data_IF_206040460618
#
_entry.id   IF_206040460618
#
_cell.length_a   1.000
_cell.length_b   1.000
_cell.length_c   1.000
_cell.angle_alpha   90.00
_cell.angle_beta   90.00
_cell.angle_gamma   90.00
#
_symmetry.space_group_name_H-M   'P 1'
#
loop_
_entity.id
_entity.type
_entity.pdbx_description
1 polymer ?
#
# COMPACT_ATOMS: atom_id res chain seq x y z
N UNK A 1 -3.64 -3.11 -1.69
CA UNK A 1 -3.22 -2.74 -3.04
C UNK A 1 -1.71 -3.25 -3.26
N UNK A 2 -1.18 -3.75 -4.00
CA UNK A 2 0.12 -3.93 -4.54
C UNK A 2 0.78 -2.85 -4.65
N UNK A 3 2.59 -2.94 -4.47
CA UNK A 3 3.35 -1.90 -4.86
C UNK A 3 3.95 -1.36 -6.08
N UNK A 4 3.23 -2.91 -6.91
CA UNK A 4 3.11 -1.78 -8.80
C UNK A 4 2.35 -1.38 -8.59
N UNK A 5 0.98 -1.86 -8.72
CA UNK A 5 -0.26 -1.08 -9.05
C UNK A 5 -0.27 0.32 -8.25
N UNK A 6 -0.01 0.43 -6.95
CA UNK A 6 0.75 1.76 -6.31
C UNK A 6 1.47 2.92 -7.31
N UNK A 7 2.54 1.98 -7.58
CA UNK A 7 3.92 3.19 -8.51
C UNK A 7 2.89 3.19 -10.03
N UNK A 8 2.05 2.29 -10.40
CA UNK A 8 1.38 3.00 -11.40
C UNK A 8 -0.23 3.89 -11.30
N UNK A 9 -0.59 3.81 -10.22
CA UNK A 9 -1.30 5.10 -10.15
C UNK A 9 -0.56 6.71 -9.99
N UNK A 10 0.49 6.51 -9.29
CA UNK A 10 1.26 7.34 -8.68
C UNK A 10 2.25 8.05 -9.69
N UNK A 11 2.59 7.34 -11.11
CA UNK A 11 3.08 7.89 -12.60
C UNK A 11 1.77 8.72 -12.53
N UNK A 12 0.37 7.70 -13.06
CA UNK A 12 -0.85 8.78 -13.69
C UNK A 12 -1.06 9.77 -12.74
N UNK A 13 -0.91 9.94 -11.38
CA UNK A 13 -0.87 11.30 -10.92
C UNK A 13 -0.15 11.87 -10.86
N UNK A 14 1.33 12.00 -11.24
CA UNK A 14 2.40 12.77 -12.06
C UNK A 14 1.92 13.30 -12.69
N UNK A 15 1.32 12.47 -14.08
CA UNK A 15 1.42 12.69 -15.25
C UNK A 15 0.09 14.13 -15.53
N UNK A 16 -1.17 13.67 -14.88
CA UNK A 16 -2.12 14.54 -14.31
C UNK A 16 -1.79 15.96 -13.44
N UNK A 17 -0.99 15.84 -12.78
CA UNK A 17 -0.34 16.79 -11.65
C UNK A 17 0.20 18.13 -12.92
N UNK A 18 1.33 17.45 -13.66
CA UNK A 18 2.28 18.19 -14.55
C UNK A 18 1.06 18.50 -15.68
N UNK A 19 0.15 17.85 -16.48
CA UNK A 19 -0.63 18.48 -17.59
C UNK A 19 -1.43 19.23 -16.84
N UNK A 20 -1.91 19.57 -15.44
CA UNK A 20 -2.74 20.70 -15.04
C UNK A 20 -1.99 21.76 -14.45
N UNK A 21 -0.91 21.55 -14.30
CA UNK A 21 0.20 22.61 -13.74
C UNK A 21 0.39 23.62 -14.80
N UNK A 22 1.35 22.69 -16.06
CA UNK A 22 1.65 23.60 -17.35
C UNK A 22 0.23 24.32 -17.96
N UNK A 23 -0.72 23.46 -18.02
CA UNK A 23 -1.76 23.95 -18.77
C UNK A 23 -2.37 25.38 -17.94
N UNK A 24 -2.27 25.40 -16.45
CA UNK A 24 -2.71 26.57 -15.86
C UNK A 24 -1.85 27.66 -16.31
N UNK A 25 -0.65 27.49 -16.01
CA UNK A 25 0.80 27.99 -15.71
C UNK A 25 0.25 29.21 -17.57
N UNK A 26 -0.17 28.15 -18.56
CA UNK A 26 0.14 28.72 -19.68
C UNK A 26 -1.23 29.40 -19.66
N UNK A 27 -2.22 29.02 -19.41
CA UNK A 27 -3.36 29.29 -19.48
C UNK A 27 -3.72 30.99 -19.09
N UNK A 28 -2.39 31.10 -17.37
CA UNK A 28 -2.74 32.22 -16.44
C UNK A 28 -1.33 33.27 -17.08
N UNK A 29 -0.72 33.03 -17.64
CA UNK A 29 0.41 33.74 -18.13
C UNK A 29 0.14 34.99 -18.51
N UNK A 30 0.31 36.09 -17.64
CA UNK A 30 0.98 37.34 -18.04
C UNK A 30 1.22 37.60 -19.16
N UNK A 31 0.52 39.01 -19.96
CA UNK A 31 1.30 39.25 -21.74
C UNK A 31 3.00 39.79 -20.89
N UNK A 32 3.97 39.87 -21.62
CA UNK A 32 5.43 40.42 -21.55
C UNK A 32 5.41 41.38 -22.15
N UNK A 33 5.90 42.09 -22.40
CA UNK A 33 6.93 43.11 -23.26
C UNK A 33 7.92 42.36 -23.64
N UNK A 34 8.04 42.37 -25.33
CA UNK A 34 9.03 41.45 -25.87
C UNK A 34 10.05 42.57 -25.94
N UNK A 35 10.32 43.73 -26.09
CA UNK A 35 11.54 44.72 -26.64
C UNK A 35 10.63 46.45 -25.73
N UNK A 36 11.43 47.70 -25.81
CA UNK A 36 10.86 48.56 -25.44
C UNK A 36 10.52 49.45 -26.42
N UNK A 37 10.26 49.01 -27.70
CA UNK A 37 10.06 49.71 -28.96
C UNK A 37 8.82 49.07 -29.58
N UNK A 38 8.13 47.88 -28.56
CA UNK A 38 7.15 47.13 -28.91
C UNK A 38 5.29 47.87 -28.12
N UNK A 39 4.85 48.21 -28.47
CA UNK A 39 3.50 48.69 -27.43
C UNK A 39 3.19 47.98 -26.42
N UNK A 40 3.10 48.76 -25.51
CA UNK A 40 2.16 48.07 -23.78
C UNK A 40 1.11 47.15 -24.47
N UNK A 41 1.11 45.86 -23.94
CA UNK A 41 0.12 44.76 -24.40
C UNK A 41 -0.96 44.97 -23.52
N UNK A 42 -2.53 44.99 -24.20
CA UNK A 42 -3.47 45.16 -23.11
C UNK A 42 -3.59 44.25 -21.90
N UNK A 43 -4.09 45.40 -21.06
CA UNK A 43 -4.41 44.78 -19.75
C UNK A 43 -5.07 43.09 -19.61
N UNK A 44 -5.15 42.36 -18.95
CA UNK A 44 -5.62 41.06 -19.38
C UNK A 44 -7.13 41.51 -19.43
N UNK A 45 -8.62 40.77 -19.76
CA UNK A 45 -9.78 41.19 -19.92
C UNK A 45 -10.23 40.24 -19.23
N UNK A 46 -9.69 39.11 -18.67
CA UNK A 46 -9.96 38.25 -17.79
C UNK A 46 -9.41 38.48 -16.54
N UNK A 47 -10.29 39.38 -15.41
CA UNK A 47 -10.00 39.73 -14.34
C UNK A 47 -9.23 38.74 -13.71
N UNK A 48 -8.15 38.20 -13.09
CA UNK A 48 -7.48 37.85 -12.27
C UNK A 48 -7.25 39.45 -11.28
N UNK A 49 -8.49 39.45 -10.30
CA UNK A 49 -8.26 40.35 -9.08
C UNK A 49 -7.56 40.39 -8.20
N UNK A 50 -6.63 39.18 -8.77
CA UNK A 50 -5.85 38.80 -7.32
C UNK A 50 -4.20 38.52 -7.76
N UNK A 51 -3.19 39.48 -7.90
CA UNK A 51 -2.37 39.47 -8.86
C UNK A 51 -1.19 38.28 -7.84
N UNK A 52 -1.46 38.55 -6.71
CA UNK A 52 -0.91 38.16 -5.39
C UNK A 52 -1.05 36.07 -5.51
N UNK A 53 -2.54 35.76 -6.30
CA UNK A 53 -2.80 34.62 -5.96
C UNK A 53 -2.09 33.79 -7.65
N UNK A 54 -1.33 34.61 -8.48
CA UNK A 54 -0.70 34.34 -9.88
C UNK A 54 0.83 33.83 -9.54
N UNK A 55 1.32 34.29 -8.20
CA UNK A 55 2.51 34.09 -7.71
C UNK A 55 2.44 32.97 -6.54
N UNK A 56 1.72 32.69 -6.34
CA UNK A 56 1.51 31.52 -5.52
C UNK A 56 0.85 30.30 -5.65
N UNK A 57 0.01 30.18 -6.37
CA UNK A 57 -0.67 29.43 -7.27
C UNK A 57 0.73 28.34 -7.95
N UNK A 58 1.48 28.83 -8.31
CA UNK A 58 2.94 28.19 -9.27
C UNK A 58 3.90 27.20 -8.35
N UNK A 59 3.63 27.98 -6.87
CA UNK A 59 4.31 27.45 -6.07
C UNK A 59 3.70 26.08 -5.06
N UNK A 60 2.19 26.43 -5.46
CA UNK A 60 1.42 25.60 -4.92
C UNK A 60 1.86 24.00 -5.56
N UNK A 61 1.37 24.71 -6.87
CA UNK A 61 1.42 23.06 -7.44
C UNK A 61 2.73 22.54 -8.21
N UNK A 62 3.54 22.91 -7.93
CA UNK A 62 5.28 22.82 -8.09
C UNK A 62 5.58 21.62 -6.79
N UNK A 63 4.66 22.22 -5.39
CA UNK A 63 5.17 21.70 -4.21
C UNK A 63 4.23 20.26 -4.30
N UNK A 64 3.25 20.08 -5.53
CA UNK A 64 2.48 19.09 -5.03
C UNK A 64 3.06 18.04 -6.18
N UNK A 65 3.73 18.48 -7.21
CA UNK A 65 4.33 17.35 -8.19
C UNK A 65 5.54 17.23 -7.43
N UNK A 66 6.22 18.51 -7.02
CA UNK A 66 7.54 17.44 -6.26
C UNK A 66 6.95 16.30 -5.38
N UNK A 67 6.05 16.68 -4.23
CA UNK A 67 5.54 15.53 -3.17
C UNK A 67 5.07 14.59 -3.68
N UNK A 68 4.55 14.17 -5.40
CA UNK A 68 3.96 13.62 -5.79
C UNK A 68 5.29 12.47 -6.33
N UNK A 69 6.57 13.46 -7.36
CA UNK A 69 7.99 12.53 -7.01
C UNK A 69 8.22 11.72 -6.22
N UNK A 70 8.33 12.51 -5.10
CA UNK A 70 8.87 12.05 -4.11
C UNK A 70 8.53 10.60 -3.39
N UNK A 71 6.63 10.37 -3.33
CA UNK A 71 5.74 9.37 -2.58
C UNK A 71 6.48 8.19 -4.08
N UNK A 72 7.13 8.85 -5.11
CA UNK A 72 7.05 7.82 -6.30
C UNK A 72 9.11 6.96 -5.94
N UNK A 73 9.59 7.96 -5.38
CA UNK A 73 10.66 7.38 -4.94
C UNK A 73 10.73 6.33 -3.68
N UNK A 74 9.87 6.88 -3.04
CA UNK A 74 9.19 5.99 -1.75
C UNK A 74 8.46 4.71 -1.92
N UNK A 75 8.26 4.72 -3.18
CA UNK A 75 7.40 3.61 -3.71
C UNK A 75 8.66 2.78 -4.33
N UNK A 76 9.09 3.09 -5.07
CA UNK A 76 10.07 1.78 -5.70
C UNK A 76 11.47 2.02 -4.45
N UNK A 77 11.68 2.50 -3.44
CA UNK A 77 12.80 2.46 -2.16
C UNK A 77 11.93 0.73 -1.42
N UNK A 78 10.28 0.70 -1.42
CA UNK A 78 9.61 -0.02 -0.93
C UNK A 78 9.75 -1.54 -1.92
N UNK A 79 10.19 -1.37 -2.92
CA UNK A 79 9.98 -2.38 -3.80
C UNK A 79 11.18 -3.42 -2.98
N UNK A 80 10.61 -4.70 -2.87
CA UNK A 80 11.22 -6.12 -2.69
C UNK A 80 12.65 -6.80 -3.23
N UNK A 81 13.31 -6.63 -3.12
CA UNK A 81 14.99 -6.88 -3.63
C UNK A 81 14.63 -8.09 -4.47
N UNK A 82 14.98 -8.38 -5.40
CA UNK A 82 15.04 -9.64 -6.07
C UNK A 82 16.97 -9.82 -5.47
N UNK A 83 16.92 -10.22 -4.49
CA UNK A 83 18.71 -10.96 -4.49
C UNK A 83 18.51 -12.04 -5.24
N UNK A 84 19.37 -12.04 -6.25
CA UNK A 84 19.98 -13.00 -7.11
C UNK A 84 19.12 -13.36 -8.38
N UNK A 85 18.10 -12.59 -8.75
CA UNK A 85 16.92 -12.96 -9.95
C UNK A 85 16.16 -13.68 -9.46
N UNK A 86 15.12 -13.82 -10.69
CA UNK A 86 14.28 -14.91 -11.05
C UNK A 86 14.57 -16.20 -10.51
N UNK A 87 15.85 -17.02 -11.15
CA UNK A 87 16.23 -18.06 -10.23
C UNK A 87 16.69 -18.02 -8.86
N UNK A 88 17.30 -17.47 -8.14
CA UNK A 88 17.32 -17.38 -6.72
C UNK A 88 16.16 -17.15 -5.76
N UNK A 89 14.73 -16.30 -6.68
CA UNK A 89 13.31 -16.65 -6.19
C UNK A 89 12.71 -17.48 -6.24
N UNK A 90 12.68 -18.05 -7.45
CA UNK A 90 12.07 -19.64 -7.46
C UNK A 90 12.81 -20.82 -6.59
N UNK A 91 13.99 -20.65 -6.68
CA UNK A 91 14.46 -21.83 -5.44
C UNK A 91 14.03 -21.71 -4.24
N UNK A 92 13.91 -20.18 -3.82
CA UNK A 92 13.79 -20.03 -2.53
C UNK A 92 12.51 -20.23 -2.19
N UNK A 93 11.23 -19.90 -3.12
CA UNK A 93 9.87 -20.60 -2.99
C UNK A 93 9.90 -22.08 -3.02
N UNK A 94 10.38 -22.43 -3.61
CA UNK A 94 10.69 -24.10 -3.43
C UNK A 94 11.26 -24.84 -2.13
N UNK A 95 12.22 -24.18 -1.37
CA UNK A 95 12.38 -24.26 -0.45
C UNK A 95 11.69 -23.83 0.72
N UNK A 96 10.49 -22.95 0.62
CA UNK A 96 9.69 -21.87 1.60
C UNK A 96 8.56 -23.09 1.34
N UNK A 97 8.48 -23.98 0.49
CA UNK A 97 6.93 -24.79 0.22
C UNK A 97 7.26 -26.31 0.92
N UNK A 98 8.88 -26.44 0.83
CA UNK A 98 8.86 -28.10 1.44
C UNK A 98 8.74 -27.58 3.05
N UNK A 99 9.71 -26.01 3.28
CA UNK A 99 9.13 -25.91 5.04
C UNK A 99 7.80 -25.77 5.40
N UNK A 100 7.26 -25.42 4.15
CA UNK A 100 5.26 -25.35 4.92
C UNK A 100 5.19 -27.02 5.13
N UNK A 101 5.46 -27.57 4.07
CA UNK A 101 4.75 -28.78 4.69
C UNK A 101 5.22 -29.50 5.59
N UNK A 102 6.45 -29.59 5.40
CA UNK A 102 7.21 -29.82 6.35
C UNK A 102 6.84 -29.27 8.14
N UNK A 103 6.74 -28.50 8.45
CA UNK A 103 5.47 -27.93 9.59
C UNK A 103 4.20 -28.05 9.61
N UNK A 104 3.60 -28.24 8.17
CA UNK A 104 2.31 -28.96 8.01
C UNK A 104 2.27 -30.00 8.68
N UNK A 105 2.71 -31.24 7.96
CA UNK A 105 2.82 -32.59 8.94
C UNK A 105 3.15 -32.77 10.72
N UNK A 106 4.01 -31.72 11.14
CA UNK A 106 4.13 -31.74 12.18
C UNK A 106 2.87 -30.87 13.02
N UNK A 107 2.27 -30.41 12.53
CA UNK A 107 1.13 -29.16 13.18
C UNK A 107 -0.22 -30.73 12.92
N UNK A 108 0.02 -31.21 11.69
CA UNK A 108 -0.98 -32.67 11.97
C UNK A 108 -0.91 -33.81 12.90
N UNK A 109 0.47 -33.70 13.01
CA UNK A 109 0.68 -34.97 13.97
C UNK A 109 0.60 -34.26 15.77
N UNK A 110 0.47 -33.47 15.98
CA UNK A 110 0.18 -32.45 17.56
C UNK A 110 -0.86 -32.45 17.68
N UNK A 111 -2.30 -32.15 16.29
CA UNK A 111 -3.40 -32.24 16.31
C UNK A 111 -4.01 -33.69 17.08
N UNK A 112 -3.41 -34.73 16.08
CA UNK A 112 -3.93 -35.91 16.46
C UNK A 112 -3.15 -36.07 18.01
N UNK A 113 -2.23 -35.77 18.17
CA UNK A 113 -2.29 -36.27 19.69
C UNK A 113 -2.56 -35.63 20.49
N UNK A 114 -3.42 -34.28 20.37
CA UNK A 114 -4.00 -33.25 21.09
C UNK A 114 -5.49 -34.42 21.20
N UNK A 115 -6.01 -34.41 20.18
CA UNK A 115 -7.29 -35.14 20.29
C UNK A 115 -7.45 -35.94 21.13
N UNK A 116 -6.17 -37.61 20.90
CA UNK A 116 -6.31 -38.74 21.59
C UNK A 116 -6.13 -38.05 23.13
N UNK A 117 -5.21 -37.30 24.00
CA UNK A 117 -5.31 -36.70 25.16
C UNK A 117 -6.61 -36.11 25.37
N UNK A 118 -7.64 -35.53 24.68
CA UNK A 118 -8.70 -35.08 24.79
C UNK A 118 -9.89 -35.70 25.03
N UNK A 119 -9.49 -37.08 24.64
CA UNK A 119 -10.66 -38.06 24.17
C UNK A 119 -10.40 -38.80 25.59
N UNK A 120 -9.20 -39.31 26.06
CA UNK A 120 -8.85 -39.86 27.35
C UNK A 120 -9.22 -38.60 28.44
N UNK A 121 -9.62 -37.60 28.43
CA UNK A 121 -9.55 -36.62 29.74
C UNK A 121 -11.63 -36.93 29.45
N UNK A 122 -12.19 -36.70 28.24
CA UNK A 122 -13.46 -36.95 28.25
C UNK A 122 -13.93 -38.18 28.68
N UNK A 123 -13.40 -39.23 28.50
CA UNK A 123 -13.80 -40.39 28.87
C UNK A 123 -13.60 -40.92 30.55
N UNK A 124 -12.18 -40.49 31.05
CA UNK A 124 -12.24 -40.37 32.52
C UNK A 124 -13.31 -39.29 33.18
N UNK A 125 -13.30 -38.29 32.52
CA UNK A 125 -14.50 -37.26 33.40
C UNK A 125 -15.63 -37.89 33.41
N UNK A 126 -16.08 -38.94 32.14
CA UNK A 126 -17.37 -39.51 31.92
C UNK A 126 -17.86 -40.41 33.26
N UNK A 127 -16.35 -41.41 33.32
CA UNK A 127 -16.35 -42.30 34.21
C UNK A 127 -16.42 -41.98 35.19
N UNK A 128 -16.00 -40.47 35.93
CA UNK A 128 -16.12 -40.30 37.19
C UNK A 128 -17.34 -39.77 37.74
N UNK A 129 -17.54 -38.87 36.42
CA UNK A 129 -19.01 -38.36 36.75
C UNK A 129 -20.12 -39.61 36.90
N UNK A 130 -20.10 -41.08 35.92
CA UNK A 130 -20.96 -41.52 36.33
C UNK A 130 -20.82 -42.86 37.53
N UNK A 131 -19.83 -42.24 38.41
CA UNK A 131 -19.33 -42.51 39.17
C UNK A 131 -19.97 -42.58 40.25
N UNK A 132 -19.64 -41.10 40.79
CA UNK A 132 -20.30 -40.02 41.95
C UNK A 132 -21.92 -40.12 41.39
N UNK A 133 -22.96 -40.25 40.13
CA UNK A 133 -24.20 -40.43 39.93
C UNK A 133 -24.56 -41.77 40.46
N UNK A 134 -23.88 -42.76 40.52
CA UNK A 134 -24.27 -44.07 41.14
C UNK A 134 -24.09 -44.38 42.14
N UNK A 135 -23.49 -43.71 43.07
CA UNK A 135 -23.21 -43.47 44.60
C UNK A 135 -24.32 -42.54 45.27
N UNK A 136 -25.06 -42.21 44.24
CA UNK A 136 -26.02 -41.03 44.98
C UNK A 136 -27.61 -41.73 44.81
N UNK A 137 -27.70 -43.12 44.45
CA UNK A 137 -28.81 -43.69 43.85
C UNK A 137 -29.01 -44.23 45.56
N UNK A 138 -30.45 -43.55 46.25
CA UNK A 138 -30.60 -44.29 47.53
C UNK A 138 -31.69 -45.78 47.71
N UNK A 139 -31.77 -46.19 47.98
CA UNK A 139 -32.31 -47.64 48.51
C UNK A 139 -34.12 -46.72 48.43
#
# INVERSE_FOLDING_TARGET
MDIISQLQEQVNTIASLAFNTFGTLQRDAPPVQLSPNYPEPPANATGVEDAANLAEQPKLLSAELVKAAKQFDALVAALPLSEGGEEAQLKRIVELQAENDAIGQELQKQLEAAEKELQQVQELFSQATNNCLNLKKPE
#
